data_IF_948681505883
#
_entry.id   IF_948681505883
#
_cell.length_a   1.000
_cell.length_b   1.000
_cell.length_c   1.000
_cell.angle_alpha   90.00
_cell.angle_beta   90.00
_cell.angle_gamma   90.00
#
_symmetry.space_group_name_H-M   'P 1'
#
loop_
_entity.id
_entity.type
_entity.pdbx_description
1 polymer ?
#
# COMPACT_ATOMS: atom_id res chain seq x y z
N UNK A 1 -4.68 0.51 -18.44
CA UNK A 1 -4.61 1.13 -17.61
C UNK A 1 -3.50 0.99 -16.75
N UNK A 2 -2.67 2.76 -16.46
CA UNK A 2 -1.91 2.17 -15.88
C UNK A 2 -2.36 2.20 -14.23
N UNK A 3 -1.33 1.15 -14.20
CA UNK A 3 -1.69 0.57 -12.49
C UNK A 3 -0.25 0.89 -11.69
N UNK A 4 -0.56 1.15 -10.53
CA UNK A 4 0.33 0.60 -9.36
C UNK A 4 1.05 -0.13 -8.82
N UNK A 5 -0.44 -1.44 -9.05
CA UNK A 5 -0.43 -2.55 -8.39
C UNK A 5 -0.48 -3.90 -9.24
N UNK A 6 0.06 -4.33 -8.75
CA UNK A 6 0.36 -5.67 -9.33
C UNK A 6 -0.27 -6.73 -8.10
N UNK A 7 -0.53 -8.21 -8.70
CA UNK A 7 -0.85 -9.29 -8.11
C UNK A 7 -0.16 -10.11 -8.49
N UNK A 8 0.50 -11.53 -7.74
CA UNK A 8 0.99 -12.50 -7.77
C UNK A 8 0.53 -13.20 -7.34
N UNK A 9 -0.14 -14.45 -7.81
CA UNK A 9 -0.82 -15.84 -6.69
C UNK A 9 -0.39 -16.81 -6.34
N UNK A 10 0.42 -17.15 -5.08
CA UNK A 10 1.06 -18.05 -5.13
C UNK A 10 1.12 -18.88 -4.12
N UNK A 11 0.23 -19.87 -4.64
CA UNK A 11 -1.34 -20.77 -3.54
C UNK A 11 -1.79 -20.06 -2.84
N UNK A 12 -1.92 -19.87 -1.39
CA UNK A 12 -2.62 -19.06 -0.29
C UNK A 12 -2.19 -17.77 -0.12
N UNK A 13 -1.03 -17.52 -0.55
CA UNK A 13 -0.78 -16.30 -0.65
C UNK A 13 -0.96 -15.23 -2.02
N UNK A 14 -0.72 -14.22 -1.93
CA UNK A 14 -1.51 -13.10 -2.88
C UNK A 14 -0.09 -12.40 -2.49
N UNK A 15 0.89 -11.56 -3.53
CA UNK A 15 1.94 -11.06 -3.48
C UNK A 15 1.79 -9.82 -4.11
N UNK A 16 1.39 -8.57 -3.44
CA UNK A 16 1.00 -7.72 -3.69
C UNK A 16 1.96 -6.53 -4.04
N UNK A 17 2.39 -5.78 -4.82
CA UNK A 17 3.60 -5.12 -5.62
C UNK A 17 3.27 -3.62 -5.68
N UNK A 18 3.51 -3.17 -5.40
CA UNK A 18 3.60 -1.59 -5.48
C UNK A 18 4.64 -1.06 -6.16
N UNK A 19 4.17 -0.39 -7.22
CA UNK A 19 5.13 -0.20 -8.15
C UNK A 19 4.79 1.27 -9.26
N UNK A 20 6.06 2.28 -8.66
CA UNK A 20 5.79 4.07 -8.81
C UNK A 20 6.94 4.03 -8.65
N UNK A 21 7.57 3.76 -10.00
CA UNK A 21 9.13 4.51 -9.67
C UNK A 21 9.44 5.94 -9.68
N UNK A 22 10.27 6.40 -9.31
CA UNK A 22 11.61 5.90 -8.62
C UNK A 22 11.85 5.36 -7.68
N UNK A 23 10.63 5.65 -6.55
CA UNK A 23 10.71 5.05 -5.36
C UNK A 23 9.38 4.78 -4.71
N UNK A 24 8.87 4.36 -5.43
CA UNK A 24 7.25 4.06 -4.70
C UNK A 24 6.35 4.65 -3.66
N UNK A 25 6.61 6.43 -4.33
CA UNK A 25 5.65 7.15 -3.48
C UNK A 25 4.04 6.83 -3.60
N UNK A 26 3.56 7.33 -2.57
CA UNK A 26 2.07 6.87 -2.23
C UNK A 26 1.61 8.16 -2.69
N UNK A 27 0.62 8.09 -3.97
CA UNK A 27 -0.85 9.13 -4.52
C UNK A 27 -1.72 8.30 -4.13
N UNK A 28 -2.87 9.01 -4.10
CA UNK A 28 -3.76 9.12 -3.72
C UNK A 28 -4.86 8.16 -4.69
N UNK A 29 -4.12 8.20 -6.28
CA UNK A 29 -4.75 6.65 -6.92
C UNK A 29 -4.11 5.58 -6.83
N UNK A 30 -2.47 5.61 -6.29
CA UNK A 30 -2.24 4.51 -5.70
C UNK A 30 -2.79 4.14 -4.34
N UNK A 31 -3.18 4.62 -3.63
CA UNK A 31 -3.63 4.37 -2.38
C UNK A 31 -5.55 3.63 -2.89
N UNK A 32 -6.49 4.22 -3.67
CA UNK A 32 -7.80 3.91 -4.01
C UNK A 32 -7.29 2.12 -4.72
N UNK A 33 -6.26 2.27 -5.35
CA UNK A 33 -5.87 1.01 -5.77
C UNK A 33 -5.43 -0.10 -5.33
N UNK A 34 -4.85 0.10 -4.20
CA UNK A 34 -4.53 -0.83 -3.52
C UNK A 34 -5.85 -1.15 -2.32
N UNK A 35 -6.44 -0.19 -2.06
CA UNK A 35 -7.53 -0.59 -1.44
C UNK A 35 -8.48 -1.68 -2.15
N UNK A 36 -8.89 -1.25 -3.12
CA UNK A 36 -9.29 -1.92 -3.97
C UNK A 36 -8.90 -3.20 -4.12
N UNK A 37 -7.32 -3.34 -4.27
CA UNK A 37 -7.03 -4.85 -4.00
C UNK A 37 -7.10 -5.18 -3.04
N UNK A 38 -6.98 -4.92 -1.82
CA UNK A 38 -6.91 -5.41 -0.50
C UNK A 38 -8.50 -5.99 -0.46
N UNK A 39 -9.34 -5.38 -0.60
CA UNK A 39 -11.06 -5.74 -0.53
C UNK A 39 -10.89 -7.06 -1.46
N UNK A 40 -10.66 -7.25 -2.30
CA UNK A 40 -10.73 -8.22 -3.39
C UNK A 40 -10.03 -9.56 -3.12
N UNK A 41 -8.91 -9.35 -2.43
CA UNK A 41 -8.37 -10.15 -2.12
C UNK A 41 -8.71 -10.76 -0.79
N UNK A 42 -9.07 -9.81 0.40
CA UNK A 42 -9.47 -10.01 1.88
C UNK A 42 -10.88 -11.17 1.94
N UNK A 43 -11.75 -10.77 0.41
CA UNK A 43 -12.70 -11.68 0.42
C UNK A 43 -13.00 -12.75 -0.36
N UNK A 44 -11.79 -13.06 -0.55
CA UNK A 44 -11.40 -13.99 -1.11
C UNK A 44 -11.06 -15.43 -0.24
N UNK A 45 -11.83 -16.67 -0.15
CA UNK A 45 -11.44 -17.43 0.73
C UNK A 45 -10.00 -18.13 0.46
N UNK A 46 -9.70 -17.86 -0.99
CA UNK A 46 -8.34 -18.77 -1.35
C UNK A 46 -7.29 -18.17 -0.54
N UNK A 47 -7.43 -17.22 -0.13
CA UNK A 47 -5.73 -16.11 -0.43
C UNK A 47 -6.21 -16.26 1.95
N UNK A 48 -4.66 -16.70 2.18
CA UNK A 48 -4.85 -16.65 3.04
C UNK A 48 -3.74 -16.11 3.96
N UNK A 49 -2.66 -14.83 3.06
CA UNK A 49 -2.45 -13.90 3.62
C UNK A 49 -1.38 -13.35 3.01
N UNK A 50 -1.33 -11.74 2.52
CA UNK A 50 -0.88 -10.96 1.83
C UNK A 50 0.12 -10.41 2.28
N UNK A 51 1.35 -10.49 1.19
CA UNK A 51 2.12 -10.20 1.42
C UNK A 51 2.96 -8.76 0.26
N UNK A 52 3.11 -7.59 0.91
CA UNK A 52 3.26 -6.19 0.74
C UNK A 52 4.70 -5.87 0.37
N UNK A 53 4.84 -5.88 -0.87
CA UNK A 53 6.27 -4.98 -1.47
C UNK A 53 6.44 -4.46 -2.30
N UNK A 54 7.57 -3.62 -2.22
CA UNK A 54 7.50 -2.11 -4.12
C UNK A 54 8.44 -3.53 -4.64
N UNK A 55 8.30 -2.08 -5.77
CA UNK A 55 9.01 -2.65 -6.97
C UNK A 55 10.45 -2.64 -6.61
N UNK A 56 11.18 -3.32 -7.52
CA UNK A 56 12.44 -3.09 -7.14
C UNK A 56 12.94 -2.98 -6.29
N UNK A 57 14.20 -2.40 -5.84
CA UNK A 57 15.40 -2.92 -5.10
C UNK A 57 15.39 -1.56 -3.95
N UNK A 58 15.23 -0.82 -4.53
CA UNK A 58 15.41 0.86 -4.17
C UNK A 58 15.07 1.11 -2.81
N UNK A 59 13.70 0.95 -2.98
CA UNK A 59 12.07 1.04 -2.23
C UNK A 59 11.03 0.18 -1.89
N UNK A 60 10.53 -0.21 -0.75
CA UNK A 60 9.29 -0.30 -0.35
C UNK A 60 8.96 0.85 -0.48
N UNK A 61 8.42 1.71 -0.03
CA UNK A 61 7.88 3.07 -0.05
C UNK A 61 8.80 4.19 0.68
N UNK A 62 8.47 5.25 -0.02
CA UNK A 62 9.50 6.33 0.29
C UNK A 62 8.61 7.97 0.20
N UNK A 63 7.14 7.59 1.20
CA UNK A 63 6.93 8.52 1.54
C UNK A 63 5.35 8.60 0.37
N UNK A 64 4.86 10.08 1.04
CA UNK A 64 3.95 10.55 -0.44
C UNK A 64 4.63 11.26 -1.28
N UNK A 65 3.81 10.83 -2.61
CA UNK A 65 3.81 11.43 -4.04
C UNK A 65 4.46 13.01 -3.47
N UNK A 66 5.52 13.19 -4.03
CA UNK A 66 5.31 15.48 -3.77
C UNK A 66 4.84 15.85 -5.00
N UNK A 67 4.26 15.50 -5.74
CA UNK A 67 3.76 15.76 -7.09
C UNK A 67 1.77 16.17 -6.24
N UNK A 68 1.53 15.65 -5.06
CA UNK A 68 0.66 16.11 -4.60
C UNK A 68 0.74 16.69 -3.67
N UNK A 69 1.40 17.76 -3.47
CA UNK A 69 1.57 18.06 -2.17
C UNK A 69 0.43 19.52 -2.21
N UNK A 70 0.63 20.26 -3.53
CA UNK A 70 -0.14 21.45 -3.79
C UNK A 70 -1.70 21.15 -3.44
N UNK A 71 -2.09 20.01 -3.43
CA UNK A 71 -3.59 19.11 -3.62
C UNK A 71 -4.18 18.50 -2.04
N UNK A 72 -2.31 18.07 -1.32
CA UNK A 72 -2.74 17.78 -0.03
C UNK A 72 -2.98 19.44 1.30
N UNK A 73 -2.02 20.53 0.77
CA UNK A 73 -2.61 21.46 1.37
C UNK A 73 -4.38 22.27 1.14
N UNK A 74 -4.41 22.30 -0.45
CA UNK A 74 -5.79 22.67 -0.47
C UNK A 74 -6.78 21.77 0.02
N UNK A 75 -6.41 20.48 0.30
CA UNK A 75 -7.76 19.48 1.00
C UNK A 75 -7.21 18.72 2.46
N UNK A 76 -6.28 19.60 3.03
CA UNK A 76 -6.26 18.96 4.32
C UNK A 76 -7.45 18.58 4.93
N UNK A 77 -8.32 19.60 5.09
CA UNK A 77 -9.79 18.81 5.67
C UNK A 77 -10.11 18.01 4.77
N UNK A 78 -10.13 17.26 3.60
CA UNK A 78 -10.33 16.06 2.55
C UNK A 78 -9.77 14.77 2.59
N UNK A 79 -8.62 15.17 2.49
CA UNK A 79 -7.72 13.87 3.53
C UNK A 79 -6.48 13.74 2.42
N UNK A 80 -6.35 14.06 1.21
CA UNK A 80 -5.35 13.61 0.03
C UNK A 80 -4.86 12.00 0.40
N UNK A 81 -3.34 12.18 0.43
CA UNK A 81 -2.81 10.69 0.47
C UNK A 81 -2.80 10.04 1.97
N UNK A 82 -2.80 11.56 3.00
CA UNK A 82 -2.56 10.82 4.14
C UNK A 82 -3.93 10.27 4.76
N UNK A 83 -5.37 10.82 4.49
CA UNK A 83 -6.73 10.19 4.48
C UNK A 83 -6.71 8.95 4.26
N UNK A 84 -6.05 8.58 3.02
CA UNK A 84 -6.11 7.44 2.57
C UNK A 84 -5.20 6.67 3.44
N UNK A 85 -4.28 6.82 3.76
CA UNK A 85 -3.25 5.97 4.28
C UNK A 85 -3.80 5.52 5.58
N UNK A 86 -4.80 6.12 6.33
CA UNK A 86 -5.64 6.52 7.09
C UNK A 86 -6.67 5.06 7.16
N UNK A 87 -7.31 5.60 6.19
CA UNK A 87 -8.24 4.57 5.54
C UNK A 87 -8.21 3.27 5.22
N UNK A 88 -6.94 3.14 4.35
CA UNK A 88 -6.13 1.74 4.50
C UNK A 88 -5.85 1.10 5.34
N UNK A 89 -5.45 1.37 6.43
CA UNK A 89 -4.73 1.15 8.01
C UNK A 89 -6.17 0.87 8.55
N UNK A 90 -7.67 1.10 8.49
CA UNK A 90 -8.62 0.55 9.13
C UNK A 90 -9.29 -0.58 8.31
N UNK A 91 -9.24 -0.34 7.49
CA UNK A 91 -9.47 -1.82 6.33
C UNK A 91 -8.71 -2.43 6.49
N UNK A 92 -7.43 -2.42 6.66
CA UNK A 92 -6.51 -3.63 6.83
C UNK A 92 -6.60 -4.40 8.18
N UNK A 93 -6.42 -3.45 9.30
CA UNK A 93 -7.07 -3.77 10.74
C UNK A 93 -8.40 -4.26 10.50
N UNK A 94 -9.35 -3.94 9.68
CA UNK A 94 -10.46 -4.84 9.98
C UNK A 94 -10.33 -6.35 9.64
N UNK A 95 -9.33 -6.60 8.51
CA UNK A 95 -9.26 -7.57 7.93
C UNK A 95 -9.11 -8.96 8.36
N UNK A 96 -9.96 -10.31 7.58
CA UNK A 96 -9.65 -11.08 8.51
C UNK A 96 -8.36 -11.90 7.72
N UNK A 97 -8.11 -11.17 6.89
CA UNK A 97 -6.35 -12.10 6.08
C UNK A 97 -5.11 -10.86 6.52
N UNK A 98 -4.45 -12.16 7.32
CA UNK A 98 -3.00 -11.43 7.84
C UNK A 98 -2.56 -10.45 6.76
N UNK A 99 -1.40 -9.64 7.17
CA UNK A 99 -0.34 -8.90 5.92
C UNK A 99 1.06 -8.31 6.45
N UNK A 100 1.76 -8.61 5.28
CA UNK A 100 2.86 -8.98 5.30
C UNK A 100 3.94 -7.80 5.20
N UNK A 101 4.77 -7.19 5.60
CA UNK A 101 5.38 -6.25 4.45
C UNK A 101 6.60 -6.61 4.66
N UNK A 102 6.91 -6.68 3.26
CA UNK A 102 8.30 -7.60 2.76
C UNK A 102 9.38 -5.93 2.64
N UNK A 103 9.86 -5.81 3.45
CA UNK A 103 10.36 -4.35 3.04
C UNK A 103 12.06 -4.64 2.57
N UNK A 104 12.20 -4.05 1.62
CA UNK A 104 13.64 -3.75 0.84
C UNK A 104 14.12 -2.32 0.77
N UNK A 105 15.12 -1.55 1.14
CA UNK A 105 15.07 -0.26 0.64
C UNK A 105 14.45 0.73 1.59
N UNK A 106 14.17 1.90 1.41
CA UNK A 106 13.92 2.92 2.00
C UNK A 106 12.31 2.60 2.44
N UNK A 107 11.80 3.09 3.11
CA UNK A 107 10.32 2.75 4.05
C UNK A 107 10.39 3.80 5.06
N UNK A 108 9.94 4.62 4.55
CA UNK A 108 9.79 6.40 5.14
C UNK A 108 8.74 6.90 4.79
N UNK A 109 7.88 7.86 5.77
CA UNK A 109 6.69 8.78 6.11
C UNK A 109 5.59 7.88 5.97
N UNK A 110 4.84 7.97 5.01
CA UNK A 110 3.25 6.78 4.82
C UNK A 110 4.06 5.60 4.24
N UNK A 111 5.27 5.06 3.55
CA UNK A 111 5.43 4.20 3.47
C UNK A 111 5.92 3.75 5.20
N UNK A 112 6.40 3.62 5.78
CA UNK A 112 6.79 3.61 7.06
C UNK A 112 5.04 3.66 7.61
N UNK A 113 4.19 4.32 7.39
CA UNK A 113 2.36 4.17 8.26
C UNK A 113 1.92 2.95 7.55
N UNK A 114 2.42 2.47 6.24
CA UNK A 114 1.31 1.57 5.58
C UNK A 114 2.58 0.40 6.37
N UNK A 115 3.93 0.23 6.14
CA UNK A 115 4.60 -0.80 7.30
C UNK A 115 3.84 -0.86 8.29
N UNK A 116 4.05 0.07 9.03
CA UNK A 116 3.06 -0.60 10.42
C UNK A 116 1.31 -0.91 10.61
N UNK A 117 0.53 -0.33 9.62
CA UNK A 117 -0.54 -1.36 9.40
C UNK A 117 -0.44 -2.62 8.80
N UNK A 118 0.68 -3.52 8.54
CA UNK A 118 0.99 -4.75 8.56
C UNK A 118 1.32 -5.53 10.02
N UNK A 119 1.17 -6.62 10.09
CA UNK A 119 0.88 -7.74 10.84
C UNK A 119 2.37 -8.07 11.24
N UNK A 120 2.67 -8.12 10.37
CA UNK A 120 4.22 -8.94 10.51
C UNK A 120 5.48 -7.84 9.11
N UNK A 121 6.48 -7.82 10.12
CA UNK A 121 7.39 -7.04 8.92
C UNK A 121 9.40 -7.56 8.94
N UNK A 122 9.31 -7.58 8.29
CA UNK A 122 10.45 -8.23 7.58
C UNK A 122 11.27 -7.63 6.53
#
# INVERSE_FOLDING_TARGET
MATYIGTDRRGPVALVTIDNPPMNALSAALLEELEAEVDALDADPEVRAIVLRGAGERAFVAGADIKEFPSLRESATEGGSARGIQRLGHRMDAARTPFVAAIRGFCLGGGLELALCCDVRV
#
